data_IF_210778230221
#
_entry.id   IF_210778230221
#
_cell.length_a   1.000
_cell.length_b   1.000
_cell.length_c   1.000
_cell.angle_alpha   90.00
_cell.angle_beta   90.00
_cell.angle_gamma   90.00
#
_symmetry.space_group_name_H-M   'P 1'
#
loop_
_entity.id
_entity.type
_entity.pdbx_description
1 polymer ?
#
# COMPACT_ATOMS: atom_id res chain seq x y z
N UNK A 1 -16.81 12.15 -5.16
CA UNK A 1 -17.48 12.43 -4.40
C UNK A 1 -19.04 12.12 -4.70
N UNK A 2 -19.51 12.77 -5.27
CA UNK A 2 -21.49 12.36 -5.10
C UNK A 2 -21.33 11.13 -5.36
N UNK A 3 -20.50 10.13 -6.12
CA UNK A 3 -21.31 9.04 -6.59
C UNK A 3 -20.65 7.91 -5.72
N UNK A 4 -19.51 8.64 -4.89
CA UNK A 4 -19.38 8.02 -3.75
C UNK A 4 -20.30 7.62 -2.76
N UNK A 5 -20.47 9.04 -1.91
CA UNK A 5 -22.07 9.18 -1.06
C UNK A 5 -22.77 8.36 -1.38
N UNK A 6 -23.57 8.38 -2.55
CA UNK A 6 -24.37 7.73 -3.03
C UNK A 6 -24.68 5.89 -2.20
N UNK A 7 -23.44 5.34 -2.58
CA UNK A 7 -23.06 3.66 -2.05
C UNK A 7 -23.06 3.79 -1.48
N UNK A 8 -23.51 4.60 0.23
CA UNK A 8 -23.67 4.64 1.30
C UNK A 8 -25.15 3.86 1.56
N UNK A 9 -26.00 4.36 0.90
CA UNK A 9 -27.30 4.10 0.97
C UNK A 9 -27.63 2.44 0.63
N UNK A 10 -28.32 2.05 2.34
CA UNK A 10 -28.71 0.21 1.81
C UNK A 10 -29.31 -0.31 0.22
N UNK A 11 -30.00 0.78 -0.42
CA UNK A 11 -30.84 -0.08 -1.88
C UNK A 11 -29.64 0.26 -2.75
N UNK A 12 -28.57 0.75 -2.74
CA UNK A 12 -27.20 0.99 -3.25
C UNK A 12 -26.77 -0.46 -3.11
N UNK A 13 -26.88 -1.13 -2.27
CA UNK A 13 -26.45 -2.58 -2.41
C UNK A 13 -26.59 -3.63 -3.84
N UNK A 14 -27.40 -3.30 -4.00
CA UNK A 14 -28.19 -4.27 -5.59
C UNK A 14 -27.24 -3.37 -6.48
N UNK A 15 -26.84 -2.12 -6.45
CA UNK A 15 -25.84 -1.97 -7.65
C UNK A 15 -24.18 -1.99 -7.37
N UNK A 16 -23.89 -2.44 -6.31
CA UNK A 16 -22.36 -2.92 -5.88
C UNK A 16 -21.39 -3.12 -6.22
N UNK A 17 -21.89 -4.34 -7.07
CA UNK A 17 -21.07 -5.00 -8.48
C UNK A 17 -20.52 -3.74 -9.44
N UNK A 18 -22.14 -3.12 -9.96
CA UNK A 18 -21.42 -2.31 -11.01
C UNK A 18 -21.03 -1.04 -10.37
N UNK A 19 -21.39 -0.74 -9.18
CA UNK A 19 -20.53 0.82 -8.49
C UNK A 19 -18.55 0.06 -8.77
N UNK A 20 -18.91 -0.94 -8.08
CA UNK A 20 -17.23 -1.48 -8.52
C UNK A 20 -17.28 -1.22 -9.75
N UNK A 21 -17.31 -2.06 -10.66
CA UNK A 21 -16.83 -1.77 -12.29
C UNK A 21 -16.65 -0.80 -12.65
N UNK A 22 -17.47 0.61 -12.28
CA UNK A 22 -17.64 1.54 -12.86
C UNK A 22 -16.06 2.45 -12.04
N UNK A 23 -16.26 2.35 -10.70
CA UNK A 23 -14.89 2.91 -10.27
C UNK A 23 -14.02 2.19 -11.03
N UNK A 24 -13.39 1.27 -10.76
CA UNK A 24 -12.05 0.24 -11.54
C UNK A 24 -11.85 0.93 -13.15
N UNK A 25 -12.94 1.39 -13.75
CA UNK A 25 -12.94 1.42 -14.78
C UNK A 25 -12.29 2.91 -14.86
N UNK A 26 -12.81 3.96 -13.75
CA UNK A 26 -12.58 5.33 -13.82
C UNK A 26 -11.15 5.19 -13.52
N UNK A 27 -10.85 4.56 -12.39
CA UNK A 27 -9.23 4.54 -12.12
C UNK A 27 -8.87 4.44 -13.17
N UNK A 28 -9.27 3.20 -13.99
CA UNK A 28 -8.06 2.70 -14.74
C UNK A 28 -8.22 3.72 -15.65
N UNK A 29 -8.51 4.23 -16.19
CA UNK A 29 -8.55 5.70 -17.35
C UNK A 29 -8.33 6.99 -17.11
N UNK A 30 -8.03 6.80 -15.68
CA UNK A 30 -7.18 8.05 -14.99
C UNK A 30 -5.59 8.06 -15.76
N UNK A 31 -5.33 6.16 -14.53
CA UNK A 31 -4.09 6.36 -14.61
C UNK A 31 -3.39 5.59 -16.27
N UNK A 32 -4.37 4.96 -16.60
CA UNK A 32 -3.99 4.06 -17.63
C UNK A 32 -3.54 5.17 -19.04
N UNK A 33 -4.52 6.54 -18.86
CA UNK A 33 -4.11 7.18 -19.51
C UNK A 33 -3.19 8.99 -19.62
N UNK A 34 -2.43 8.20 -18.40
CA UNK A 34 -1.70 9.38 -18.14
C UNK A 34 -0.44 9.82 -18.60
N UNK A 35 0.27 10.35 -18.96
CA UNK A 35 1.39 10.82 -19.38
C UNK A 35 2.51 11.81 -18.35
N UNK A 36 3.80 11.47 -18.29
CA UNK A 36 4.91 11.76 -17.49
C UNK A 36 4.00 12.48 -16.00
N UNK A 37 3.12 11.58 -15.59
CA UNK A 37 2.57 11.28 -13.99
C UNK A 37 3.34 10.75 -13.26
N UNK A 38 3.73 10.83 -12.27
CA UNK A 38 4.44 10.53 -11.14
C UNK A 38 6.17 10.04 -11.80
N UNK A 39 6.79 10.62 -10.66
CA UNK A 39 8.62 10.39 -10.53
C UNK A 39 9.13 9.17 -11.57
N UNK A 40 8.26 8.31 -11.40
CA UNK A 40 9.27 6.90 -11.75
C UNK A 40 8.74 6.76 -13.47
N UNK A 41 7.42 7.80 -14.01
CA UNK A 41 7.29 7.69 -15.04
C UNK A 41 8.34 7.26 -16.71
N UNK A 42 9.22 8.75 -16.39
CA UNK A 42 9.98 9.26 -17.28
C UNK A 42 11.27 7.96 -17.07
N UNK A 43 11.53 7.62 -16.09
CA UNK A 43 12.27 6.44 -15.75
C UNK A 43 12.22 4.90 -16.62
N UNK A 44 11.06 4.99 -16.62
CA UNK A 44 10.33 3.39 -16.94
C UNK A 44 10.74 3.71 -18.76
N UNK A 45 10.02 5.12 -19.18
CA UNK A 45 10.03 5.24 -20.45
C UNK A 45 11.44 4.97 -21.11
N UNK A 46 12.67 5.93 -20.40
CA UNK A 46 13.64 5.79 -20.63
C UNK A 46 14.35 4.34 -20.68
N UNK A 47 13.89 3.29 -20.07
CA UNK A 47 14.19 2.32 -19.70
C UNK A 47 13.70 0.99 -21.15
N UNK A 48 11.93 1.53 -21.37
CA UNK A 48 11.40 0.94 -22.25
C UNK A 48 12.39 1.21 -23.48
N UNK A 49 12.25 2.20 -23.95
CA UNK A 49 12.69 2.92 -25.29
C UNK A 49 14.51 2.60 -25.70
N UNK A 50 14.95 2.92 -24.51
CA UNK A 50 16.72 2.84 -25.01
C UNK A 50 16.79 0.94 -25.02
N UNK A 51 15.91 -0.07 -24.06
CA UNK A 51 16.39 -1.42 -23.66
C UNK A 51 17.66 -1.71 -23.33
N UNK A 52 18.11 -0.90 -22.37
CA UNK A 52 19.58 -0.52 -22.36
C UNK A 52 19.55 -1.64 -20.64
N UNK A 53 21.56 -1.44 -20.29
CA UNK A 53 21.78 -2.45 -19.77
C UNK A 53 20.47 -2.41 -17.98
N UNK A 54 19.90 -1.34 -17.93
CA UNK A 54 19.18 -0.74 -16.56
C UNK A 54 18.11 -1.32 -16.94
N UNK A 55 17.38 -1.36 -17.84
CA UNK A 55 16.10 -2.62 -18.18
C UNK A 55 16.25 -3.74 -17.67
N UNK A 56 17.44 -4.58 -18.34
CA UNK A 56 18.40 -5.85 -18.29
C UNK A 56 17.84 -5.84 -16.87
N UNK A 57 18.59 -4.75 -15.94
CA UNK A 57 18.79 -5.48 -14.34
C UNK A 57 17.24 -5.23 -13.86
N UNK A 58 16.41 -4.99 -14.34
CA UNK A 58 14.74 -5.18 -13.50
C UNK A 58 14.57 -6.10 -13.40
N UNK A 59 13.29 -6.94 -12.85
CA UNK A 59 12.62 -8.21 -12.62
C UNK A 59 12.14 -8.85 -14.25
N UNK A 60 12.20 -10.15 -13.38
CA UNK A 60 12.12 -11.07 -14.83
C UNK A 60 10.62 -10.70 -15.28
N UNK A 61 9.52 -10.46 -14.73
CA UNK A 61 8.10 -10.25 -15.82
C UNK A 61 7.64 -8.54 -16.18
N UNK A 62 8.66 -8.15 -15.57
CA UNK A 62 8.52 -6.53 -15.89
C UNK A 62 9.34 -6.69 -17.25
N UNK A 63 10.65 -7.10 -17.50
CA UNK A 63 11.72 -6.95 -18.53
C UNK A 63 11.08 -7.82 -19.65
N UNK A 64 10.61 -8.70 -19.50
CA UNK A 64 9.86 -9.87 -20.28
C UNK A 64 8.38 -9.25 -21.13
N UNK A 65 7.56 -8.89 -20.35
CA UNK A 65 6.96 -7.86 -20.98
C UNK A 65 7.34 -6.65 -21.79
N UNK A 66 8.21 -6.07 -21.27
CA UNK A 66 8.56 -4.67 -21.95
C UNK A 66 9.30 -5.34 -23.46
N UNK A 67 10.16 -6.26 -22.55
CA UNK A 67 10.79 -7.18 -23.95
C UNK A 67 10.19 -7.53 -25.30
N UNK A 68 8.87 -8.17 -25.19
CA UNK A 68 7.55 -9.03 -26.04
C UNK A 68 7.47 -7.76 -26.54
N UNK A 69 6.36 -6.58 -26.23
CA UNK A 69 6.13 -5.45 -26.59
C UNK A 69 6.83 -4.66 -27.63
N UNK A 70 7.90 -4.45 -26.91
CA UNK A 70 9.27 -3.49 -27.58
C UNK A 70 9.55 -3.86 -29.03
N UNK A 71 9.94 -5.59 -29.19
CA UNK A 71 10.35 -6.44 -30.01
C UNK A 71 9.34 -6.55 -31.05
N UNK A 72 7.83 -6.22 -31.13
CA UNK A 72 6.84 -6.22 -31.66
C UNK A 72 6.61 -5.22 -31.98
N UNK A 73 7.01 -3.96 -31.94
CA UNK A 73 6.62 -2.59 -32.50
C UNK A 73 5.79 -1.76 -31.63
N UNK A 74 5.40 -2.18 -30.16
CA UNK A 74 4.53 -1.19 -29.01
C UNK A 74 5.35 -0.36 -28.72
N UNK A 75 3.92 0.84 -28.30
CA UNK A 75 4.52 2.38 -27.72
C UNK A 75 5.18 1.90 -26.35
N UNK A 76 5.84 3.16 -25.06
CA UNK A 76 5.82 2.56 -24.08
C UNK A 76 4.82 3.32 -23.65
N UNK A 77 3.58 3.29 -23.93
CA UNK A 77 2.19 3.85 -23.39
C UNK A 77 1.72 2.30 -23.79
N UNK A 78 1.49 1.42 -24.61
CA UNK A 78 0.84 0.07 -24.47
C UNK A 78 1.51 -0.60 -23.16
N UNK A 79 3.17 -0.46 -22.99
CA UNK A 79 3.78 -1.01 -22.05
C UNK A 79 2.91 -0.94 -20.50
N UNK A 80 3.17 0.86 -20.44
CA UNK A 80 2.65 1.16 -19.43
C UNK A 80 1.17 0.86 -19.05
N UNK A 81 0.02 0.82 -20.42
CA UNK A 81 -1.51 0.47 -19.82
C UNK A 81 -1.29 -0.66 -19.34
N UNK A 82 -0.64 -1.73 -20.26
CA UNK A 82 -0.93 -3.03 -19.46
C UNK A 82 -0.11 -3.50 -18.61
N UNK A 83 0.80 -2.83 -17.65
CA UNK A 83 0.66 -2.65 -15.97
C UNK A 83 -0.04 -2.42 -15.61
N UNK A 84 -0.45 -1.14 -15.80
CA UNK A 84 -1.75 -0.42 -15.04
C UNK A 84 -3.20 -2.01 -14.86
N UNK A 85 -3.45 -2.43 -16.35
CA UNK A 85 -4.23 -3.17 -16.29
C UNK A 85 -4.34 -4.42 -15.44
N UNK A 86 -2.84 -5.12 -15.69
CA UNK A 86 -2.45 -5.89 -14.08
C UNK A 86 -3.01 -6.05 -12.78
N UNK A 87 -2.20 -4.42 -12.40
CA UNK A 87 -2.32 -4.12 -11.25
C UNK A 87 -3.60 -3.85 -11.01
N UNK A 88 -4.55 -3.39 -11.40
CA UNK A 88 -6.18 -3.19 -11.12
C UNK A 88 -6.83 -4.40 -11.64
N UNK A 89 -6.94 -5.04 -12.42
CA UNK A 89 -7.33 -6.33 -12.42
C UNK A 89 -7.34 -7.26 -10.79
N UNK A 90 -6.23 -7.52 -10.44
CA UNK A 90 -5.90 -7.92 -9.22
C UNK A 90 -6.27 -7.14 -7.96
N UNK A 91 -6.56 -5.96 -8.27
CA UNK A 91 -6.85 -5.18 -7.44
C UNK A 91 -8.55 -5.07 -7.19
N UNK A 92 -8.91 -5.19 -8.33
CA UNK A 92 -10.78 -5.33 -8.48
C UNK A 92 -11.21 -7.03 -7.95
N UNK A 93 -10.30 -7.77 -7.86
CA UNK A 93 -10.81 -9.31 -7.49
C UNK A 93 -10.72 -9.09 -6.04
N UNK A 94 -9.29 -7.85 -5.11
CA UNK A 94 -9.70 -7.59 -3.58
C UNK A 94 -10.49 -7.12 -3.45
N UNK A 95 -10.93 -5.80 -4.01
CA UNK A 95 -12.33 -4.58 -3.61
C UNK A 95 -13.61 -5.79 -3.80
N UNK A 96 -13.53 -6.97 -4.65
CA UNK A 96 -14.83 -7.45 -4.99
C UNK A 96 -14.72 -8.68 -3.95
N UNK A 97 -13.69 -8.91 -3.31
CA UNK A 97 -13.64 -10.16 -1.99
C UNK A 97 -13.86 -9.39 -0.47
N UNK A 98 -13.14 -8.09 -0.22
CA UNK A 98 -13.47 -7.30 0.16
C UNK A 98 -14.09 -6.26 0.57
N UNK A 99 -16.16 -6.48 0.22
CA UNK A 99 -16.79 -5.22 0.22
C UNK A 99 -17.40 -4.58 1.52
N UNK A 100 -17.13 -4.86 2.59
CA UNK A 100 -17.36 -4.20 3.84
C UNK A 100 -16.92 -2.33 3.49
N UNK A 101 -18.47 -1.63 3.47
CA UNK A 101 -18.02 -0.48 3.31
C UNK A 101 -16.94 -0.40 1.96
N UNK A 102 -17.76 -0.75 0.59
CA UNK A 102 -17.04 -0.32 -0.46
C UNK A 102 -17.01 0.75 -0.77
N UNK A 103 -17.26 2.01 -0.29
CA UNK A 103 -17.05 3.17 -0.51
C UNK A 103 -16.54 3.93 0.14
N UNK A 104 -15.89 3.64 1.09
CA UNK A 104 -15.44 4.22 2.33
C UNK A 104 -14.17 3.55 1.87
N UNK A 105 -13.92 2.31 1.43
CA UNK A 105 -12.45 1.50 1.02
C UNK A 105 -11.72 2.24 -0.20
N UNK A 106 -12.68 2.43 -1.06
CA UNK A 106 -12.52 3.70 -1.73
C UNK A 106 -11.88 4.81 -1.36
N UNK A 107 -12.46 5.64 -1.17
CA UNK A 107 -12.14 6.83 -0.51
C UNK A 107 -10.72 6.70 0.42
N UNK A 108 -10.68 6.04 1.32
CA UNK A 108 -9.60 5.49 2.20
C UNK A 108 -8.25 4.96 1.47
N UNK A 109 -8.72 4.41 -0.06
CA UNK A 109 -7.64 4.02 -0.42
C UNK A 109 -7.32 4.72 -1.43
N UNK A 110 -8.04 5.88 -2.00
CA UNK A 110 -7.29 7.05 -2.61
C UNK A 110 -7.02 7.93 -2.21
N UNK A 111 -6.67 8.35 -0.73
CA UNK A 111 -6.40 9.49 0.13
C UNK A 111 -5.33 8.62 0.70
N UNK A 112 -5.39 7.85 0.90
CA UNK A 112 -4.46 7.03 2.07
C UNK A 112 -2.41 7.24 1.48
N UNK A 113 -1.73 7.52 1.44
CA UNK A 113 -0.99 7.20 1.49
C UNK A 113 0.12 5.94 0.91
N UNK A 114 0.52 5.84 -0.47
CA UNK A 114 0.73 4.72 -1.13
C UNK A 114 -0.64 4.04 -1.46
N UNK A 115 -1.62 4.61 -0.91
CA UNK A 115 -3.24 4.64 -1.93
C UNK A 115 -2.96 4.80 -3.38
N UNK A 116 -4.19 4.40 -4.22
CA UNK A 116 -4.13 4.92 -5.35
C UNK A 116 -3.09 6.57 -5.88
N UNK A 117 -3.21 7.36 -5.32
CA UNK A 117 -2.63 8.88 -5.66
C UNK A 117 -1.13 8.81 -5.78
N UNK A 118 -0.90 8.00 -4.54
CA UNK A 118 1.23 8.18 -4.87
C UNK A 118 1.00 6.33 -5.46
N UNK A 119 0.62 5.22 -4.99
CA UNK A 119 0.71 4.28 -5.75
C UNK A 119 0.18 3.69 -7.24
N UNK A 120 -0.99 4.44 -7.44
CA UNK A 120 -1.33 3.98 -8.50
C UNK A 120 -0.50 4.73 -9.85
N UNK A 121 0.06 5.71 -9.86
CA UNK A 121 1.11 6.46 -10.54
C UNK A 121 2.31 6.42 -10.49
N UNK A 122 3.16 6.01 -9.18
CA UNK A 122 4.54 5.29 -8.68
C UNK A 122 4.46 4.03 -9.04
N UNK A 123 5.62 3.56 -8.86
CA UNK A 123 6.16 2.12 -8.40
C UNK A 123 5.31 0.95 -8.59
N UNK A 124 5.04 1.01 -9.91
CA UNK A 124 4.42 0.40 -10.70
C UNK A 124 4.49 -1.18 -10.95
N UNK A 125 5.81 -1.79 -10.66
CA UNK A 125 6.53 -3.06 -10.31
C UNK A 125 5.58 -3.24 -9.24
N UNK A 126 6.34 -2.80 -8.18
CA UNK A 126 5.83 -3.09 -7.05
C UNK A 126 4.85 -3.07 -6.57
N UNK A 127 3.89 -2.28 -7.22
CA UNK A 127 2.47 -2.50 -6.91
C UNK A 127 1.46 -3.47 -7.61
N UNK A 128 2.22 -3.93 -8.84
CA UNK A 128 1.51 -5.26 -9.25
C UNK A 128 1.45 -6.38 -8.47
N UNK A 129 3.05 -6.66 -7.68
CA UNK A 129 3.34 -7.55 -7.24
C UNK A 129 2.65 -7.49 -5.53
N UNK A 130 2.39 -6.01 -5.17
CA UNK A 130 0.94 -5.83 -3.94
C UNK A 130 0.22 -6.25 -4.00
N UNK A 131 -0.61 -6.14 -5.54
CA UNK A 131 -1.87 -6.31 -5.63
C UNK A 131 -1.98 -8.13 -6.27
N UNK A 132 -1.08 -8.88 -6.22
CA UNK A 132 -0.92 -10.31 -6.59
C UNK A 132 -0.59 -10.58 -5.01
N UNK A 133 -0.19 -10.32 -3.91
CA UNK A 133 -0.06 -10.72 -2.84
C UNK A 133 -1.38 -10.31 -2.03
N UNK A 134 -2.35 -9.30 -2.25
CA UNK A 134 -3.42 -9.33 -1.65
C UNK A 134 -4.44 -9.81 -2.15
N UNK A 135 -4.51 -10.36 -3.60
CA UNK A 135 -5.31 -11.71 -4.60
C UNK A 135 -4.79 -12.92 -3.85
N UNK A 136 -3.61 -13.17 -3.34
CA UNK A 136 -3.14 -14.31 -2.77
C UNK A 136 -3.60 -14.57 -1.47
N UNK A 137 -3.82 -13.59 -0.85
CA UNK A 137 -4.71 -13.97 0.87
C UNK A 137 -6.23 -14.25 0.43
N UNK A 138 -6.75 -14.54 -0.62
CA UNK A 138 -7.97 -15.74 -0.75
C UNK A 138 -7.40 -16.76 -0.07
N UNK A 139 -6.07 -17.53 -0.70
CA UNK A 139 -5.54 -19.14 -0.48
C UNK A 139 -5.40 -18.93 0.79
N UNK A 140 -4.54 -17.61 1.48
CA UNK A 140 -4.44 -17.85 2.55
C UNK A 140 -5.43 -18.32 3.31
N UNK A 141 -6.32 -17.38 3.28
CA UNK A 141 -8.06 -18.05 4.33
C UNK A 141 -8.34 -19.35 4.08
N UNK A 142 -8.28 -19.46 2.65
CA UNK A 142 -8.58 -21.22 2.34
C UNK A 142 -7.85 -22.16 2.46
N UNK A 143 -6.88 -21.90 2.85
CA UNK A 143 -5.93 -22.45 3.86
C UNK A 143 -5.22 -23.34 2.51
N UNK A 144 -4.96 -22.72 1.02
CA UNK A 144 -4.51 -23.40 -0.26
C UNK A 144 -3.31 -22.88 -0.42
N UNK A 145 -2.03 -23.40 0.25
CA UNK A 145 -0.74 -23.51 0.44
C UNK A 145 -0.26 -23.44 -0.84
N UNK A 146 -0.36 -24.33 -1.76
CA UNK A 146 0.63 -24.42 -3.24
C UNK A 146 -0.43 -22.87 -4.13
N UNK A 147 -1.26 -22.39 -3.94
CA UNK A 147 -1.85 -21.52 -4.26
C UNK A 147 -1.42 -20.35 -3.96
N UNK A 148 -1.64 -19.87 -2.60
CA UNK A 148 -0.58 -18.73 -2.12
C UNK A 148 0.70 -18.62 -2.57
N UNK A 149 1.82 -19.83 -2.63
CA UNK A 149 3.32 -19.17 -2.65
C UNK A 149 3.52 -19.56 -3.85
N UNK A 150 2.51 -20.14 -5.07
CA UNK A 150 2.52 -19.72 -6.86
C UNK A 150 2.72 -18.29 -6.47
N UNK A 151 1.49 -17.57 -5.56
CA UNK A 151 1.37 -16.10 -6.08
C UNK A 151 1.75 -15.28 -5.58
N UNK A 152 3.26 -15.71 -4.68
CA UNK A 152 4.10 -15.00 -3.76
C UNK A 152 4.89 -15.06 -5.11
N UNK A 153 5.51 -16.19 -5.51
CA UNK A 153 6.90 -17.02 -6.75
C UNK A 153 6.30 -15.33 -7.61
N UNK A 154 5.23 -15.37 -8.30
CA UNK A 154 4.42 -14.69 -9.77
C UNK A 154 4.81 -13.23 -8.74
N UNK A 155 4.29 -13.03 -7.76
CA UNK A 155 4.80 -11.63 -7.53
C UNK A 155 6.13 -11.18 -7.13
N UNK A 156 7.49 -12.15 -6.96
CA UNK A 156 8.58 -11.94 -6.78
C UNK A 156 9.25 -11.94 -8.29
N UNK A 157 8.60 -12.32 -9.02
CA UNK A 157 8.47 -11.96 -10.70
C UNK A 157 8.67 -10.69 -11.43
N UNK A 158 7.64 -9.31 -10.52
CA UNK A 158 7.56 -8.49 -10.88
C UNK A 158 8.23 -7.32 -9.56
N UNK A 159 8.67 -8.27 -8.87
CA UNK A 159 9.52 -6.89 -7.64
C UNK A 159 9.92 -8.07 -6.49
N UNK A 160 11.33 -8.06 -6.56
CA UNK A 160 12.05 -9.13 -5.53
C UNK A 160 11.93 -9.01 -3.90
N UNK A 161 11.07 -8.10 -3.41
CA UNK A 161 11.01 -7.65 -2.47
C UNK A 161 9.24 -8.59 -1.68
N UNK A 162 8.60 -8.84 -2.92
CA UNK A 162 7.73 -9.73 -2.59
C UNK A 162 7.97 -11.17 -1.84
N UNK A 163 9.14 -11.41 -1.68
CA UNK A 163 9.40 -12.09 -0.85
C UNK A 163 9.14 -12.67 0.10
N UNK A 164 8.79 -10.72 1.11
CA UNK A 164 8.92 -10.82 2.46
C UNK A 164 7.27 -10.76 2.64
N UNK A 165 6.51 -11.49 1.92
CA UNK A 165 5.54 -11.96 1.47
C UNK A 165 4.97 -13.50 1.91
N UNK A 166 6.12 -14.50 2.05
CA UNK A 166 6.42 -15.78 2.38
C UNK A 166 6.02 -15.96 3.59
N UNK A 167 6.78 -15.20 4.89
CA UNK A 167 6.64 -15.41 6.37
C UNK A 167 5.20 -15.33 6.63
N UNK A 168 4.48 -14.11 5.86
CA UNK A 168 3.50 -13.70 5.90
C UNK A 168 1.97 -14.93 5.97
N UNK A 169 2.33 -16.16 5.11
CA UNK A 169 1.32 -17.08 5.55
C UNK A 169 0.96 -17.58 6.75
N UNK A 170 2.35 -17.95 7.52
CA UNK A 170 2.10 -18.05 8.90
C UNK A 170 1.71 -17.44 10.11
N UNK A 171 2.04 -16.06 10.13
CA UNK A 171 2.36 -14.98 10.90
C UNK A 171 0.56 -14.63 10.99
N UNK A 172 -0.19 -14.61 9.27
CA UNK A 172 -1.53 -13.40 9.36
C UNK A 172 -2.18 -14.02 9.99
N UNK A 173 -2.57 -15.50 10.42
CA UNK A 173 -3.58 -16.24 10.67
C UNK A 173 -3.92 -16.37 12.38
N UNK A 174 -2.71 -15.93 13.08
CA UNK A 174 -2.41 -15.65 14.30
C UNK A 174 -3.78 -14.84 15.42
N UNK A 175 -4.10 -15.56 16.06
CA UNK A 175 -5.12 -14.64 16.77
C UNK A 175 -4.49 -14.23 18.21
N UNK A 176 -3.53 -12.54 17.94
CA UNK A 176 -3.18 -11.61 18.49
C UNK A 176 -4.31 -11.22 19.37
N UNK A 177 -4.47 -11.00 20.65
CA UNK A 177 -4.96 -10.02 21.35
C UNK A 177 -4.73 -8.42 21.39
N UNK A 178 -5.98 -8.12 21.99
CA UNK A 178 -5.86 -6.78 21.55
C UNK A 178 -4.58 -5.96 22.15
N UNK A 179 -4.42 -6.66 23.99
CA UNK A 179 -3.37 -6.32 24.94
C UNK A 179 -1.75 -6.51 24.08
N UNK A 180 -1.82 -7.73 23.70
CA UNK A 180 -0.63 -8.49 22.97
C UNK A 180 -0.60 -7.14 21.53
N UNK A 181 -1.28 -6.88 20.96
CA UNK A 181 -0.93 -5.86 19.82
C UNK A 181 -0.32 -4.77 20.23
N UNK A 182 -1.13 -4.32 21.32
CA UNK A 182 -0.50 -2.75 22.22
C UNK A 182 0.99 -2.89 22.29
N UNK A 183 1.29 -3.97 22.99
CA UNK A 183 2.38 -4.17 23.79
C UNK A 183 3.80 -4.38 22.84
N UNK A 184 3.24 -5.15 21.66
CA UNK A 184 3.86 -5.28 20.17
C UNK A 184 4.15 -3.70 20.36
N UNK A 185 3.24 -3.36 19.69
CA UNK A 185 3.38 -1.94 19.36
C UNK A 185 4.41 -0.94 19.86
N UNK A 186 4.25 -0.86 21.32
CA UNK A 186 4.62 0.10 22.42
C UNK A 186 6.34 -0.33 22.27
N UNK A 187 6.46 -1.69 22.62
CA UNK A 187 8.14 -2.42 22.38
C UNK A 187 8.57 -2.03 20.89
N UNK A 188 7.97 -1.92 20.07
CA UNK A 188 8.63 -1.46 18.73
C UNK A 188 9.04 -0.33 18.15
N UNK A 189 7.98 0.58 19.37
CA UNK A 189 7.55 1.64 19.47
C UNK A 189 8.97 2.67 20.33
N UNK A 190 9.30 2.07 21.37
CA UNK A 190 10.93 2.15 22.46
C UNK A 190 11.70 2.17 21.54
N UNK A 191 11.09 0.67 20.75
CA UNK A 191 13.14 0.61 20.08
C UNK A 191 13.09 1.13 18.92
N UNK A 192 12.35 1.85 18.30
CA UNK A 192 12.88 3.09 17.37
C UNK A 192 12.89 4.44 17.97
N UNK A 193 12.68 4.55 19.63
CA UNK A 193 13.02 5.51 19.91
C UNK A 193 14.38 5.42 20.25
N UNK A 194 14.89 4.45 20.52
CA UNK A 194 16.14 4.31 21.14
C UNK A 194 16.79 4.40 20.22
N UNK A 195 16.61 4.22 19.55
CA UNK A 195 17.46 4.30 18.12
C UNK A 195 18.01 5.66 17.39
N UNK A 196 17.50 7.09 18.06
CA UNK A 196 17.48 8.12 18.24
C UNK A 196 18.77 8.91 18.79
N UNK A 197 19.41 7.48 19.80
CA UNK A 197 20.20 7.91 20.49
C UNK A 197 21.49 7.13 19.36
N UNK A 198 22.57 7.64 19.06
CA UNK A 198 23.98 7.99 18.57
C UNK A 198 24.30 6.18 18.92
N UNK A 199 25.23 6.30 20.25
CA UNK A 199 25.57 5.14 20.67
C UNK A 199 24.46 3.92 20.33
N UNK A 200 23.52 3.51 20.64
CA UNK A 200 22.47 2.51 20.39
C UNK A 200 22.14 2.41 19.03
N UNK A 201 22.35 3.77 18.19
CA UNK A 201 22.11 3.36 16.45
C UNK A 201 23.43 2.68 16.27
N UNK A 202 24.53 3.62 16.25
CA UNK A 202 25.69 2.56 16.33
C UNK A 202 25.99 1.51 16.56
N UNK A 203 25.72 0.88 17.81
CA UNK A 203 25.72 -0.63 18.21
C UNK A 203 24.98 -1.65 17.12
N UNK A 204 23.77 -1.21 16.78
CA UNK A 204 22.66 -2.15 16.26
C UNK A 204 23.31 -2.25 14.83
N UNK A 205 23.71 -0.83 14.29
CA UNK A 205 24.53 -1.06 12.42
C UNK A 205 25.90 -1.48 12.72
N UNK A 206 26.05 -1.51 13.52
CA UNK A 206 28.09 -2.57 13.85
C UNK A 206 27.15 -3.77 13.75
N UNK A 207 26.76 -4.45 14.43
CA UNK A 207 25.96 -5.68 14.60
C UNK A 207 25.46 -6.27 13.15
N UNK A 208 24.68 -5.19 12.71
CA UNK A 208 23.81 -5.67 11.17
C UNK A 208 25.45 -6.24 10.20
N UNK A 209 26.33 -5.12 10.11
CA UNK A 209 27.64 -5.12 9.28
C UNK A 209 28.40 -6.66 9.79
N UNK A 210 27.80 -7.08 10.68
CA UNK A 210 28.91 -8.60 11.09
C UNK A 210 27.90 -9.59 10.39
N UNK A 211 26.60 -9.71 9.68
CA UNK A 211 26.44 -10.64 9.17
C UNK A 211 26.81 -10.54 7.48
N UNK A 212 27.05 -11.84 6.84
CA UNK A 212 27.72 -12.12 6.13
C UNK A 212 27.12 -11.55 5.06
N UNK A 213 27.24 -10.77 4.14
CA UNK A 213 26.55 -10.07 3.07
C UNK A 213 26.11 -8.73 3.14
N UNK A 214 25.84 -8.46 4.03
CA UNK A 214 25.36 -7.04 4.36
C UNK A 214 25.88 -5.85 5.00
N UNK A 215 27.75 -6.34 5.34
CA UNK A 215 28.80 -5.26 5.33
C UNK A 215 28.71 -4.05 3.96
N UNK A 216 28.15 -4.49 3.38
CA UNK A 216 28.50 -3.39 1.94
C UNK A 216 26.87 -2.49 2.29
N UNK A 217 26.29 -3.29 2.76
CA UNK A 217 24.84 -2.14 3.13
C UNK A 217 24.98 -1.30 4.42
N UNK A 218 25.33 -1.87 5.38
CA UNK A 218 25.74 -0.91 6.36
C UNK A 218 26.77 0.44 6.01
N UNK A 219 27.20 0.45 5.16
CA UNK A 219 28.09 1.33 4.57
C UNK A 219 27.25 2.54 3.66
N UNK A 220 26.44 1.96 3.08
CA UNK A 220 25.15 2.38 2.39
C UNK A 220 24.16 2.82 3.25
N UNK A 221 24.24 2.04 4.05
CA UNK A 221 23.12 2.95 5.40
C UNK A 221 23.98 3.81 6.14
N UNK A 222 24.97 3.86 6.04
CA UNK A 222 25.65 5.11 6.97
C UNK A 222 26.06 6.61 5.62
N UNK A 223 26.14 6.07 4.20
CA UNK A 223 26.26 6.76 2.85
C UNK A 223 24.87 7.78 2.52
N UNK A 224 23.56 7.30 2.62
CA UNK A 224 22.75 8.35 1.97
C UNK A 224 21.43 7.38 2.08
N UNK A 225 20.14 8.58 2.33
CA UNK A 225 18.59 7.84 1.79
C UNK A 225 18.34 7.20 2.85
N UNK A 226 18.54 6.14 3.39
CA UNK A 226 18.60 5.08 4.09
C UNK A 226 17.97 5.44 5.54
N UNK A 227 18.71 6.55 6.18
CA UNK A 227 18.72 6.68 7.20
C UNK A 227 18.73 8.31 7.67
N UNK A 228 18.09 9.02 6.74
CA UNK A 228 17.59 10.03 6.73
C UNK A 228 16.35 10.59 8.24
N UNK A 229 16.98 11.92 8.76
CA UNK A 229 16.02 12.29 10.13
C UNK A 229 14.84 12.61 9.06
N UNK A 230 13.60 11.86 9.90
CA UNK A 230 11.98 12.11 9.90
C UNK A 230 11.95 13.62 9.82
N UNK A 231 11.50 13.95 8.46
CA UNK A 231 11.10 14.94 8.30
C UNK A 231 9.32 15.18 8.91
N UNK A 232 9.42 16.68 9.33
CA UNK A 232 8.30 16.91 10.38
C UNK A 232 6.72 15.96 9.31
N UNK A 233 7.34 16.53 8.32
CA UNK A 233 5.85 15.55 7.42
C UNK A 233 5.55 13.95 7.50
N UNK A 234 6.77 13.17 7.88
CA UNK A 234 7.06 12.05 8.32
C UNK A 234 6.49 11.51 9.38
N UNK A 235 6.73 12.37 10.27
CA UNK A 235 6.10 12.14 12.19
C UNK A 235 4.15 12.52 11.77
N UNK A 236 4.05 13.87 10.72
CA UNK A 236 2.46 13.74 10.94
C UNK A 236 1.87 12.63 9.82
N UNK A 237 2.34 12.14 8.84
CA UNK A 237 1.58 11.02 8.23
C UNK A 237 1.53 9.85 9.31
N UNK A 238 2.97 9.88 9.89
CA UNK A 238 2.93 8.38 10.82
C UNK A 238 1.67 8.83 12.18
N UNK A 239 1.81 9.58 13.04
CA UNK A 239 0.41 9.98 13.74
C UNK A 239 -1.41 9.75 12.81
N UNK A 240 -1.06 10.65 11.95
CA UNK A 240 -2.19 10.02 11.12
C UNK A 240 -2.37 8.76 11.02
N UNK A 241 -2.14 8.08 10.22
CA UNK A 241 -1.86 6.93 10.28
C UNK A 241 -2.07 5.69 11.43
N UNK A 242 -1.51 5.88 12.42
CA UNK A 242 -0.94 5.36 13.53
C UNK A 242 -2.49 5.42 14.54
N UNK A 243 -2.99 6.19 14.47
CA UNK A 243 -4.07 7.18 15.40
C UNK A 243 -5.14 6.01 15.27
N UNK A 244 -5.64 5.87 13.79
CA UNK A 244 -7.44 4.56 13.46
C UNK A 244 -6.43 3.05 14.03
N UNK A 245 -5.47 2.90 13.46
CA UNK A 245 -5.00 1.74 13.33
C UNK A 245 -5.09 0.92 15.45
N UNK A 246 -4.79 2.29 15.66
CA UNK A 246 -5.01 1.77 17.70
C UNK A 246 -6.08 1.71 18.34
N UNK A 247 -6.87 2.68 17.32
CA UNK A 247 -8.19 2.96 17.46
C UNK A 247 -8.82 0.91 17.32
N UNK A 248 -8.55 0.42 16.17
CA UNK A 248 -8.77 -0.78 15.91
C UNK A 248 -7.99 -1.82 16.64
N UNK A 249 -6.82 -1.36 17.35
CA UNK A 249 -6.40 -2.54 18.64
C UNK A 249 -7.15 -2.71 20.24
N UNK A 250 -7.48 -1.34 20.01
CA UNK A 250 -8.47 -0.95 21.36
C UNK A 250 -9.56 -1.94 21.27
N UNK A 251 -10.81 -1.54 20.50
CA UNK A 251 -12.04 -1.94 19.51
C UNK A 251 -11.90 -3.17 18.95
N UNK A 252 -10.88 -4.11 19.08
CA UNK A 252 -10.15 -5.40 18.24
C UNK A 252 -11.60 -6.56 17.90
N UNK A 253 -11.76 -6.56 19.46
CA UNK A 253 -12.77 -8.02 19.54
C UNK A 253 -14.79 -7.49 19.48
N UNK A 254 -14.48 -5.92 19.69
CA UNK A 254 -15.93 -5.57 18.68
C UNK A 254 -16.00 -5.33 17.48
N UNK A 255 -14.84 -5.73 16.64
CA UNK A 255 -14.74 -5.08 15.21
C UNK A 255 -14.12 -6.57 14.11
N UNK A 256 -12.86 -7.24 14.80
CA UNK A 256 -12.33 -8.75 14.20
C UNK A 256 -13.72 -9.78 14.59
N UNK A 257 -14.49 -10.14 13.65
CA UNK A 257 -15.65 -11.29 14.02
C UNK A 257 -15.15 -12.45 12.99
N UNK A 258 -14.34 -12.21 11.93
CA UNK A 258 -14.04 -13.58 10.82
C UNK A 258 -12.61 -13.63 10.73
N UNK A 259 -12.02 -14.98 10.36
CA UNK A 259 -10.79 -14.99 9.69
C UNK A 259 -10.48 -14.59 8.97
N UNK A 260 -11.18 -13.99 7.72
CA UNK A 260 -10.58 -12.64 6.93
C UNK A 260 -10.58 -11.22 7.53
N UNK A 261 -10.81 -11.10 8.86
CA UNK A 261 -10.77 -9.92 9.18
C UNK A 261 -9.55 -10.01 10.25
N UNK A 262 -9.32 -10.78 10.88
CA UNK A 262 -8.38 -11.42 11.68
C UNK A 262 -7.32 -11.05 10.81
N UNK A 263 -6.41 -12.01 9.79
CA UNK A 263 -5.66 -11.37 8.69
C UNK A 263 -5.95 -10.04 8.05
N UNK A 264 -6.77 -9.14 8.04
CA UNK A 264 -6.43 -8.18 7.60
C UNK A 264 -5.84 -6.88 8.62
N UNK A 265 -6.65 -7.51 10.17
CA UNK A 265 -5.84 -6.78 11.53
C UNK A 265 -4.96 -7.12 11.76
N UNK A 266 -4.15 -8.52 11.55
CA UNK A 266 -2.84 -8.83 11.70
C UNK A 266 -2.01 -8.03 10.72
N UNK A 267 -2.19 -8.10 9.16
CA UNK A 267 -1.38 -6.90 8.16
C UNK A 267 -1.02 -5.61 8.66
N UNK A 268 -2.40 -5.13 9.13
CA UNK A 268 -2.42 -3.34 9.41
C UNK A 268 -1.73 -3.38 10.69
N UNK A 269 -1.74 -4.63 11.84
CA UNK A 269 -0.36 -4.33 12.89
C UNK A 269 1.17 -4.38 12.29
N UNK A 270 1.18 -5.60 11.45
CA UNK A 270 2.51 -5.50 10.69
C UNK A 270 2.62 -4.60 10.05
N UNK A 271 1.82 -3.64 9.38
CA UNK A 271 1.87 -1.89 8.84
C UNK A 271 2.22 -1.04 9.74
N UNK A 272 1.79 -0.92 10.91
CA UNK A 272 2.08 0.05 11.64
C UNK A 272 3.36 -0.34 12.17
N UNK A 273 3.67 -1.62 12.01
CA UNK A 273 5.53 -1.82 12.89
C UNK A 273 6.12 -1.31 11.71
N UNK A 274 6.04 -1.91 10.46
CA UNK A 274 7.15 -1.34 9.49
C UNK A 274 7.45 0.64 9.36
N UNK A 275 5.76 0.90 9.57
CA UNK A 275 5.72 2.31 9.47
C UNK A 275 6.64 3.11 10.94
N UNK A 276 6.14 2.50 12.08
CA UNK A 276 7.69 3.19 13.27
C UNK A 276 8.45 2.76 13.09
N UNK A 277 9.14 1.46 12.71
CA UNK A 277 10.42 1.48 12.61
C UNK A 277 10.94 2.45 11.12
N UNK A 278 9.88 2.59 10.35
CA UNK A 278 10.33 3.49 9.15
C UNK A 278 10.46 4.96 9.73
N UNK A 279 10.34 5.44 10.94
CA UNK A 279 10.88 6.81 11.51
C UNK A 279 11.97 6.70 11.70
N UNK A 280 12.94 5.54 11.48
CA UNK A 280 14.05 5.55 12.18
C UNK A 280 15.16 4.91 10.78
N UNK A 281 14.19 4.22 9.85
CA UNK A 281 15.17 3.29 8.86
C UNK A 281 14.00 3.66 7.84
N UNK A 282 14.40 4.35 6.73
CA UNK A 282 13.42 4.58 5.57
C UNK A 282 13.30 4.00 4.61
N UNK A 283 14.10 2.67 4.58
CA UNK A 283 13.65 1.20 3.46
C UNK A 283 12.59 0.83 3.95
N UNK A 284 12.05 0.86 5.82
CA UNK A 284 11.07 0.22 6.37
C UNK A 284 9.29 0.54 5.30
N UNK A 285 9.88 1.86 4.72
CA UNK A 285 8.43 2.25 4.31
C UNK A 285 8.14 1.25 2.98
N UNK A 286 8.62 0.88 2.16
CA UNK A 286 9.28 -0.22 0.86
C UNK A 286 8.69 -1.83 1.79
N UNK A 287 8.89 -1.97 3.32
CA UNK A 287 8.11 -3.15 3.88
C UNK A 287 6.53 -2.28 4.14
N UNK A 288 6.41 -1.79 4.23
CA UNK A 288 5.01 -0.99 4.88
C UNK A 288 3.89 -1.14 3.92
N UNK A 289 4.26 -0.68 2.07
CA UNK A 289 3.63 -0.74 1.53
C UNK A 289 2.91 -2.02 1.17
N UNK A 290 3.32 -3.26 1.19
CA UNK A 290 2.27 -4.53 1.16
C UNK A 290 1.92 -4.59 2.29
N UNK A 291 1.50 -3.71 3.40
CA UNK A 291 0.68 -4.05 4.27
C UNK A 291 -0.49 -2.38 4.19
N UNK A 292 -0.26 -1.67 3.15
CA UNK A 292 -1.15 -0.35 3.29
C UNK A 292 -2.51 -0.88 2.68
N UNK A 293 -2.62 -1.66 1.98
CA UNK A 293 -4.41 -2.40 1.45
C UNK A 293 -4.90 -3.10 2.69
N UNK A 294 -4.47 -3.29 3.79
CA UNK A 294 -5.06 -3.75 4.67
C UNK A 294 -5.59 -3.05 5.56
N UNK A 295 -4.83 -1.50 5.74
CA UNK A 295 -5.35 -0.63 6.26
C UNK A 295 -7.06 -0.30 5.89
N UNK A 296 -7.27 -0.12 4.55
CA UNK A 296 -8.27 -0.02 3.65
C UNK A 296 -9.79 -0.54 4.08
N UNK A 297 -9.34 -1.97 4.51
CA UNK A 297 -10.25 -2.97 4.52
C UNK A 297 -10.82 -2.96 6.21
N UNK A 298 -9.78 -2.66 6.99
CA UNK A 298 -9.55 -2.97 8.59
C UNK A 298 -9.90 -1.74 9.43
N UNK A 299 -9.30 -0.56 8.82
CA UNK A 299 -10.15 0.86 9.58
C UNK A 299 -12.04 1.07 9.78
N UNK A 300 -12.37 0.39 8.60
CA UNK A 300 -13.86 0.73 8.64
C UNK A 300 -14.41 -0.33 9.25
N UNK A 301 -14.02 -1.17 10.09
CA UNK A 301 -14.73 -2.36 10.64
C UNK A 301 -15.15 -1.85 11.83
N UNK A 302 -13.87 -0.69 12.57
CA UNK A 302 -14.64 0.61 13.33
C UNK A 302 -15.92 1.00 13.87
N UNK A 303 -16.79 1.00 12.73
CA UNK A 303 -18.35 1.43 12.73
C UNK A 303 -18.86 -0.11 13.33
N UNK A 304 -18.52 -1.03 13.10
CA UNK A 304 -18.64 -2.16 13.65
C UNK A 304 -18.95 -1.81 15.05
N UNK A 305 -18.01 -1.13 15.93
CA UNK A 305 -18.16 -1.11 17.64
C UNK A 305 -19.35 -0.13 17.46
N UNK A 306 -20.05 0.70 17.10
CA UNK A 306 -20.63 1.39 17.46
C UNK A 306 -22.07 0.61 17.51
N UNK A 307 -23.14 0.92 18.49
CA UNK A 307 -24.22 0.19 19.61
C UNK A 307 -25.23 0.96 18.62
N UNK A 308 -25.86 2.34 18.27
CA UNK A 308 -26.55 2.96 17.82
C UNK A 308 -26.13 3.65 16.23
N UNK A 309 -27.67 3.23 15.44
CA UNK A 309 -27.29 4.21 14.14
C UNK A 309 -26.75 5.05 14.14
N UNK A 310 -27.25 6.55 14.86
CA UNK A 310 -26.34 7.51 15.34
C UNK A 310 -25.17 7.86 15.22
N UNK A 311 -24.88 6.83 16.76
CA UNK A 311 -23.06 6.93 16.52
C UNK A 311 -22.42 6.47 15.85
N UNK A 312 -22.83 5.53 14.96
CA UNK A 312 -22.11 4.90 13.97
C UNK A 312 -22.02 5.68 12.59
N UNK A 313 -23.22 6.84 12.26
CA UNK A 313 -22.98 8.04 11.31
C UNK A 313 -22.14 8.92 11.87
N UNK A 314 -22.33 9.45 13.25
CA UNK A 314 -21.14 10.12 13.50
C UNK A 314 -20.13 10.01 13.28
N UNK A 315 -19.64 8.24 13.74
CA UNK A 315 -18.32 8.02 13.54
C UNK A 315 -17.90 7.69 11.64
N UNK A 316 -18.78 7.44 11.32
CA UNK A 316 -18.54 7.40 9.48
C UNK A 316 -17.95 9.38 9.11
N UNK A 317 -19.09 9.66 9.39
CA UNK A 317 -18.91 11.40 9.00
C UNK A 317 -17.52 11.91 9.92
N UNK A 318 -17.22 10.94 10.62
CA UNK A 318 -16.07 11.72 11.61
C UNK A 318 -14.88 11.18 10.18
N UNK A 319 -14.84 9.86 10.67
CA UNK A 319 -13.53 8.99 9.37
C UNK A 319 -13.46 9.93 8.37
N UNK A 320 -14.97 10.52 7.50
CA UNK A 320 -14.49 10.91 6.37
C UNK A 320 -14.18 12.25 6.64
N UNK A 321 -14.44 12.71 7.43
CA UNK A 321 -13.48 13.99 7.86
C UNK A 321 -11.67 14.41 8.23
N UNK A 322 -11.95 13.32 8.47
CA UNK A 322 -10.20 12.83 9.17
C UNK A 322 -9.58 11.99 8.29
N UNK A 323 -9.80 11.52 7.26
CA UNK A 323 -9.75 11.32 5.96
C UNK A 323 -9.27 12.40 4.66
N UNK A 324 -10.23 13.16 4.85
CA UNK A 324 -10.19 14.52 3.67
C UNK A 324 -9.52 15.72 3.95
N UNK A 325 -9.11 15.54 5.66
CA UNK A 325 -8.05 16.43 6.62
C UNK A 325 -6.81 16.10 5.93
N UNK A 326 -6.95 15.16 6.10
CA UNK A 326 -5.26 15.03 5.49
C UNK A 326 -4.85 14.79 4.14
N UNK A 327 -6.13 14.59 3.10
CA UNK A 327 -5.94 14.54 1.42
C UNK A 327 -5.70 16.32 2.06
N UNK A 328 -6.25 17.15 2.15
CA UNK A 328 -5.76 18.47 2.52
C UNK A 328 -4.34 18.53 2.50
N UNK A 329 -4.09 18.20 3.76
CA UNK A 329 -2.93 18.25 4.35
C UNK A 329 -1.66 17.62 3.39
N UNK A 330 -1.83 16.74 2.62
CA UNK A 330 -1.06 16.42 2.12
C UNK A 330 -0.64 17.28 0.79
N UNK A 331 -1.72 18.00 0.13
CA UNK A 331 -1.78 18.61 -0.69
C UNK A 331 -1.07 19.62 -0.53
N UNK A 332 -1.43 20.40 0.49
CA UNK A 332 -1.24 21.69 0.90
C UNK A 332 0.58 21.51 1.47
N UNK A 333 1.16 20.63 1.52
CA UNK A 333 2.74 19.73 1.95
C UNK A 333 3.41 19.79 0.60
N UNK A 334 2.84 19.42 -0.54
CA UNK A 334 3.37 19.11 -1.92
C UNK A 334 4.25 17.63 -1.93
N UNK A 335 3.14 17.10 -1.25
CA UNK A 335 3.60 15.55 -1.58
C UNK A 335 3.36 15.20 -2.78
N UNK A 336 2.42 15.95 -3.24
CA UNK A 336 1.63 15.46 -4.50
C UNK A 336 2.55 16.41 -5.88
N UNK A 337 3.61 16.83 -5.82
CA UNK A 337 4.54 17.68 -7.00
C UNK A 337 4.62 17.13 -7.95
N UNK A 338 4.76 15.34 -7.97
CA UNK A 338 4.91 14.60 -9.09
C UNK A 338 3.78 14.46 -9.79
N UNK A 339 2.54 14.71 -9.07
CA UNK A 339 1.05 14.02 -9.44
C UNK A 339 0.30 15.54 -10.56
N UNK A 340 0.66 16.35 -10.30
CA UNK A 340 0.03 17.38 -10.97
C UNK A 340 1.57 17.85 -11.72
N UNK A 341 1.10 19.09 -12.87
CA UNK A 341 0.04 18.82 -13.27
C UNK A 341 -0.26 17.66 -13.81
N UNK A 342 -1.71 17.22 -14.10
CA UNK A 342 -1.89 15.40 -14.43
C UNK A 342 -2.31 16.10 -16.33
N UNK A 343 -1.28 14.92 -16.55
CA UNK A 343 -1.39 15.33 -17.88
C UNK A 343 -2.04 14.03 -18.66
N UNK A 344 -2.38 13.60 -20.15
CA UNK A 344 -3.16 12.95 -20.49
C UNK A 344 -2.33 12.62 -22.15
N UNK A 345 -2.70 11.16 -22.54
CA UNK A 345 -1.54 11.18 -23.56
C UNK A 345 -2.54 11.87 -25.17
N UNK A 346 -3.85 12.39 -24.60
CA UNK A 346 -4.23 13.23 -25.48
C UNK A 346 -4.48 14.69 -25.57
N UNK A 347 -3.33 15.40 -24.48
CA UNK A 347 -2.82 16.51 -24.56
C UNK A 347 -3.77 17.21 -23.44
N UNK A 348 -4.60 16.85 -22.51
CA UNK A 348 -5.39 17.61 -21.57
C UNK A 348 -4.64 17.46 -20.49
N UNK A 349 -4.56 18.72 -19.94
CA UNK A 349 -3.36 19.05 -18.80
C UNK A 349 -5.00 19.70 -17.54
N UNK A 350 -4.42 19.14 -16.52
CA UNK A 350 -5.44 19.70 -15.12
C UNK A 350 -4.26 20.27 -14.04
N UNK A 351 -4.18 21.56 -14.23
CA UNK A 351 -3.37 21.97 -13.10
C UNK A 351 -3.48 21.96 -11.65
#
# INVERSE_FOLDING_TARGET
MIVLLIGTIPEARRFERVTLLFIMISLWLVVALSESVGPDYDSYRAMYDAQNNNFAKQEFMFRWIGNWLSGNGFSFQVFYFTMISLYLFFLYYVFKRYRNYLVLNFLIFIIMPYGLIEGGFTYIRQNVAIAIFYFSLIYLVERRLIKYFACAFVAMLFHKSAALVIPVYFLAKKKISSQKSLLIYFSVLTFSLLLILPAFRSLIFAGIGLIPGYGNTYLEFRGGEFLTTVSTKGMVSYVYQALPIILLMIYRNSVVKSEIDNVLYNLTLFSLIALTLALQMRIMLRVEYYFVIAKVFSIPLLLNACETKRNRTISLLAMIAYFSIYFVALYYTGAEKHLFPYRTIFGFEVL
#
